data_IF_329558682639
#
_entry.id   IF_329558682639
#
_cell.length_a   1.000
_cell.length_b   1.000
_cell.length_c   1.000
_cell.angle_alpha   90.00
_cell.angle_beta   90.00
_cell.angle_gamma   90.00
#
_symmetry.space_group_name_H-M   'P 1'
#
loop_
_entity.id
_entity.type
_entity.pdbx_description
1 polymer ?
#
# COMPACT_ATOMS: atom_id res chain seq x y z
N UNK A 1 7.03 6.73 1.27
CA UNK A 1 6.16 5.82 0.51
C UNK A 1 7.05 4.27 0.70
N UNK A 2 6.18 3.33 1.54
CA UNK A 2 7.53 2.12 1.72
C UNK A 2 5.94 0.59 1.02
N UNK A 3 6.46 0.40 0.22
CA UNK A 3 6.21 -0.84 -0.68
C UNK A 3 6.44 -2.41 0.31
N UNK A 4 5.93 -3.05 0.74
CA UNK A 4 6.29 -4.17 1.38
C UNK A 4 5.71 -5.50 1.35
N UNK A 5 5.96 -6.40 0.60
CA UNK A 5 5.77 -8.00 0.87
C UNK A 5 5.61 -8.47 2.00
N UNK A 6 4.80 -8.93 2.48
CA UNK A 6 4.13 -9.92 3.26
C UNK A 6 4.54 -11.20 2.86
N UNK A 7 5.09 -12.10 3.34
CA UNK A 7 5.49 -13.86 2.70
C UNK A 7 4.42 -14.93 3.60
N UNK A 8 4.11 -15.60 2.68
CA UNK A 8 2.26 -15.77 2.85
C UNK A 8 2.23 -17.39 2.59
N UNK A 9 1.93 -18.25 3.69
CA UNK A 9 0.90 -20.05 3.22
C UNK A 9 -0.51 -19.59 3.76
N UNK A 10 -0.82 -19.57 2.60
CA UNK A 10 -2.60 -19.34 2.49
C UNK A 10 -3.32 -20.93 2.75
N UNK A 11 -4.59 -21.03 3.33
CA UNK A 11 -5.69 -21.67 2.95
C UNK A 11 -6.97 -20.32 3.27
N UNK A 12 -8.10 -20.40 3.07
CA UNK A 12 -8.91 -19.96 2.66
C UNK A 12 -9.65 -19.30 3.94
N UNK A 13 -9.70 -18.09 4.57
CA UNK A 13 -10.17 -17.33 5.48
C UNK A 13 -9.13 -17.16 6.27
N UNK A 14 -7.85 -17.26 6.85
CA UNK A 14 -7.17 -16.82 7.88
C UNK A 14 -5.68 -15.90 7.02
N UNK A 15 -5.12 -15.06 7.57
CA UNK A 15 -4.30 -13.71 7.17
C UNK A 15 -3.15 -14.50 8.41
N UNK A 16 -2.01 -14.91 8.32
CA UNK A 16 -1.19 -15.82 9.04
C UNK A 16 0.20 -15.52 8.28
N UNK A 17 1.10 -13.72 8.51
CA UNK A 17 2.23 -13.77 8.31
C UNK A 17 3.46 -14.22 8.88
N UNK A 18 4.31 -14.86 8.20
CA UNK A 18 5.72 -15.58 8.67
C UNK A 18 6.61 -15.17 9.20
N UNK A 19 6.79 -13.87 8.21
CA UNK A 19 7.86 -12.41 8.07
C UNK A 19 7.65 -11.77 7.69
N UNK A 20 7.60 -10.69 8.00
CA UNK A 20 7.46 -9.11 7.29
C UNK A 20 8.69 -9.20 6.23
N UNK A 21 8.84 -9.27 5.05
CA UNK A 21 10.19 -8.61 4.68
C UNK A 21 10.01 -7.36 3.53
N UNK A 22 10.96 -6.26 4.45
CA UNK A 22 11.05 -5.21 3.97
C UNK A 22 12.23 -5.46 2.58
N UNK A 23 11.13 -5.67 1.06
CA UNK A 23 12.02 -5.52 0.07
C UNK A 23 12.92 -4.55 -0.14
N UNK A 24 13.96 -4.81 -0.40
CA UNK A 24 14.89 -3.40 0.01
C UNK A 24 14.58 -1.82 -0.80
N UNK A 25 14.89 -0.95 -0.31
CA UNK A 25 14.14 0.07 -0.77
C UNK A 25 14.94 0.68 -2.09
N UNK A 26 14.15 0.23 -3.20
CA UNK A 26 15.08 0.26 -4.52
C UNK A 26 13.80 0.55 -5.44
N UNK A 27 12.94 1.88 -5.35
CA UNK A 27 12.44 2.48 -6.33
C UNK A 27 14.00 3.13 -7.46
N UNK A 28 13.93 2.56 -8.47
CA UNK A 28 15.02 2.08 -9.28
C UNK A 28 14.51 3.14 -10.77
N UNK A 29 13.13 3.56 -10.61
CA UNK A 29 12.97 4.72 -11.71
C UNK A 29 11.64 5.75 -11.10
N UNK A 30 11.60 6.55 -11.59
CA UNK A 30 10.90 7.11 -11.44
C UNK A 30 10.56 8.66 -12.73
N UNK A 31 9.26 8.29 -13.51
CA UNK A 31 9.07 8.91 -14.93
C UNK A 31 7.82 10.42 -13.83
N UNK A 32 8.18 11.37 -14.25
CA UNK A 32 7.35 12.64 -14.25
C UNK A 32 6.57 13.26 -15.13
N UNK A 33 5.66 12.97 -15.36
CA UNK A 33 5.36 13.85 -16.88
C UNK A 33 3.74 15.03 -15.97
N UNK A 34 4.07 16.03 -17.13
CA UNK A 34 3.40 17.04 -16.37
C UNK A 34 2.90 17.32 -17.92
N UNK A 35 1.50 17.64 -17.81
CA UNK A 35 0.30 17.85 -18.82
C UNK A 35 -0.41 19.41 -17.91
N UNK A 36 -1.37 20.19 -19.16
CA UNK A 36 -1.80 20.93 -18.53
C UNK A 36 -2.58 21.47 -17.56
N UNK A 37 -3.34 20.13 -16.90
CA UNK A 37 -3.97 20.28 -15.80
C UNK A 37 -3.81 18.79 -14.85
N UNK A 38 -2.66 18.46 -15.00
CA UNK A 38 -2.15 17.45 -14.51
C UNK A 38 -1.03 16.98 -14.26
N UNK A 39 -0.24 16.56 -13.27
CA UNK A 39 1.23 16.56 -12.89
C UNK A 39 1.24 14.53 -12.47
N UNK A 40 1.95 14.24 -13.01
CA UNK A 40 2.19 12.27 -12.57
C UNK A 40 3.44 12.10 -12.51
N UNK A 41 3.91 11.27 -10.90
CA UNK A 41 5.07 10.74 -11.14
C UNK A 41 4.76 9.07 -10.95
N UNK A 42 5.22 8.47 -12.23
CA UNK A 42 5.22 6.88 -12.06
C UNK A 42 6.29 6.29 -11.14
N UNK A 43 6.47 5.28 -10.24
CA UNK A 43 6.89 5.35 -9.67
C UNK A 43 6.99 3.36 -9.70
N UNK A 44 8.05 2.96 -10.43
CA UNK A 44 8.35 1.44 -10.31
C UNK A 44 9.15 0.47 -9.43
N UNK A 45 8.99 -0.11 -8.79
CA UNK A 45 9.27 -1.19 -7.52
C UNK A 45 10.14 -1.92 -7.93
N UNK A 46 9.51 -2.77 -8.83
CA UNK A 46 10.30 -3.88 -9.23
C UNK A 46 8.88 -4.27 -11.15
N UNK A 47 9.33 -5.22 -11.73
CA UNK A 47 9.32 -5.79 -13.00
C UNK A 47 7.34 -6.12 -13.05
N UNK A 48 7.04 -6.23 -12.14
CA UNK A 48 5.88 -6.67 -11.37
C UNK A 48 4.99 -5.77 -10.80
N UNK A 49 5.42 -5.13 -9.88
CA UNK A 49 4.62 -4.07 -9.46
C UNK A 49 4.97 -2.25 -9.86
N UNK A 50 3.73 -1.33 -9.94
CA UNK A 50 4.63 0.12 -10.17
C UNK A 50 3.15 0.90 -9.30
N UNK A 51 3.31 1.70 -9.05
CA UNK A 51 2.45 2.92 -8.52
C UNK A 51 1.88 4.21 -9.45
N UNK A 52 1.27 4.84 -10.00
CA UNK A 52 1.21 6.25 -10.48
C UNK A 52 0.75 7.06 -9.16
N UNK A 53 1.53 8.18 -9.06
CA UNK A 53 0.48 9.48 -8.09
C UNK A 53 0.68 10.89 -9.11
N UNK A 54 -1.12 10.92 -8.81
CA UNK A 54 -1.09 12.07 -10.11
C UNK A 54 -1.83 13.26 -9.29
N UNK A 55 -2.11 14.26 -9.33
CA UNK A 55 -2.08 15.95 -9.05
C UNK A 55 -2.67 16.27 -9.87
N UNK A 56 -4.18 16.71 -9.97
CA UNK A 56 -5.12 17.52 -10.56
C UNK A 56 -4.99 19.47 -9.75
N UNK A 57 -4.92 19.90 -10.88
CA UNK A 57 -5.08 21.71 -10.63
C UNK A 57 -5.71 21.78 -9.56
N UNK A 58 -7.08 21.37 -9.90
CA UNK A 58 -8.85 21.79 -9.05
C UNK A 58 -8.73 20.53 -7.68
N UNK A 59 -8.20 20.02 -7.91
CA UNK A 59 -8.24 18.95 -6.20
C UNK A 59 -7.73 18.89 -5.22
N UNK A 60 -8.35 19.12 -4.25
CA UNK A 60 -7.09 19.10 -3.05
C UNK A 60 -6.96 17.67 -2.54
N UNK A 61 -7.06 16.34 -3.51
CA UNK A 61 -6.89 15.45 -2.95
C UNK A 61 -5.84 14.85 -4.13
N UNK A 62 -4.90 13.46 -3.81
CA UNK A 62 -3.36 13.52 -4.55
C UNK A 62 -4.21 11.69 -5.07
N UNK A 63 -4.56 11.52 -5.64
CA UNK A 63 -4.59 9.91 -6.90
C UNK A 63 -3.34 9.11 -6.57
N UNK A 64 -3.87 7.97 -5.83
CA UNK A 64 -2.51 6.92 -5.75
C UNK A 64 -3.40 5.63 -6.67
N UNK A 65 -2.97 5.62 -7.60
CA UNK A 65 -3.17 4.23 -8.28
C UNK A 65 -1.76 3.28 -8.25
N UNK A 66 -2.26 1.80 -8.42
CA UNK A 66 -1.07 0.85 -8.36
C UNK A 66 -1.73 -0.68 -9.18
N UNK A 67 -0.60 -1.05 -10.00
CA UNK A 67 -0.10 -2.01 -10.46
C UNK A 67 0.13 -2.85 -9.76
N UNK A 68 -0.04 -4.34 -9.39
CA UNK A 68 0.60 -5.23 -9.07
C UNK A 68 0.31 -6.72 -10.26
N UNK A 69 1.28 -7.27 -10.83
CA UNK A 69 0.56 -8.80 -11.34
C UNK A 69 2.13 -8.55 -12.28
N UNK A 70 1.96 -9.83 -12.61
CA UNK A 70 1.45 -10.94 -12.59
C UNK A 70 2.44 -11.31 -10.99
N UNK A 71 2.20 -11.49 -9.69
CA UNK A 71 2.78 -11.74 -8.66
C UNK A 71 3.69 -13.34 -8.92
N UNK A 72 4.96 -13.02 -9.07
CA UNK A 72 5.76 -14.03 -9.32
C UNK A 72 6.20 -15.35 -8.08
N UNK A 73 5.63 -16.29 -8.26
CA UNK A 73 5.64 -17.73 -7.14
C UNK A 73 6.47 -18.63 -7.84
N UNK A 74 7.44 -18.53 -8.65
CA UNK A 74 8.44 -19.99 -9.05
C UNK A 74 9.09 -20.47 -8.03
N UNK A 75 9.19 -19.63 -6.97
CA UNK A 75 9.83 -19.63 -5.36
C UNK A 75 8.78 -20.76 -4.38
N UNK A 76 7.70 -21.01 -4.68
CA UNK A 76 6.83 -21.48 -4.09
C UNK A 76 6.54 -21.10 -2.65
N UNK A 77 6.15 -19.79 -3.09
CA UNK A 77 6.09 -19.04 -1.52
C UNK A 77 5.17 -17.88 -2.37
N UNK A 78 4.02 -17.87 -1.52
CA UNK A 78 2.53 -17.02 -1.70
C UNK A 78 3.24 -15.82 -1.03
N UNK A 79 2.94 -14.81 -1.73
CA UNK A 79 2.81 -13.19 -1.08
C UNK A 79 2.13 -12.48 -1.45
N UNK A 80 1.86 -11.56 -0.06
CA UNK A 80 0.66 -10.26 -0.11
C UNK A 80 1.53 -9.13 0.24
N UNK A 81 0.77 -8.26 -0.91
CA UNK A 81 1.31 -6.87 -1.10
C UNK A 81 0.82 -6.12 -0.30
N UNK A 82 1.21 -5.31 0.38
CA UNK A 82 0.63 -3.95 0.92
C UNK A 82 1.48 -3.01 0.70
N UNK A 83 0.80 -1.84 0.83
CA UNK A 83 1.15 0.11 0.62
C UNK A 83 1.17 0.32 2.02
N UNK A 84 1.94 1.00 2.19
CA UNK A 84 2.52 1.78 3.64
C UNK A 84 3.12 2.80 4.09
N UNK A 85 1.65 3.65 4.27
CA UNK A 85 2.25 5.11 4.44
C UNK A 85 2.57 5.51 6.04
N UNK A 86 4.02 5.91 6.10
CA UNK A 86 4.65 5.83 7.10
C UNK A 86 4.74 7.61 7.41
N UNK A 87 4.25 8.04 8.70
CA UNK A 87 3.72 9.31 9.04
C UNK A 87 4.64 9.68 10.07
N UNK A 88 4.88 11.33 10.65
CA UNK A 88 5.27 11.20 11.84
C UNK A 88 4.10 12.02 12.61
N UNK A 89 2.67 11.69 12.33
CA UNK A 89 1.25 12.05 13.14
C UNK A 89 1.29 11.31 14.91
N UNK A 90 1.19 11.62 15.64
CA UNK A 90 1.02 10.76 16.92
C UNK A 90 -0.42 10.93 16.95
N UNK A 91 -0.28 9.41 16.65
CA UNK A 91 -1.92 8.67 16.51
C UNK A 91 -1.92 8.01 18.27
N UNK A 92 -1.70 7.56 18.64
CA UNK A 92 -1.65 6.98 20.03
C UNK A 92 -1.76 5.37 19.57
N UNK A 93 -1.56 4.71 18.45
CA UNK A 93 -2.17 3.39 18.13
C UNK A 93 -3.71 3.55 18.23
N UNK A 94 -4.21 4.71 17.54
CA UNK A 94 -5.29 4.72 17.10
C UNK A 94 -5.60 4.82 15.89
N UNK A 95 -6.45 4.59 15.01
CA UNK A 95 -6.62 4.84 13.74
C UNK A 95 -8.60 4.38 13.20
N UNK A 96 -9.33 4.95 12.29
CA UNK A 96 -10.39 4.72 12.17
C UNK A 96 -10.66 3.78 10.68
N UNK A 97 -11.71 3.21 10.66
CA UNK A 97 -12.39 2.38 9.08
C UNK A 97 -13.95 2.05 9.53
N UNK A 98 -13.75 2.53 8.27
CA UNK A 98 -15.62 2.30 7.52
C UNK A 98 -15.85 0.90 7.74
N UNK A 99 -17.36 0.55 8.28
CA UNK A 99 -17.83 -0.63 8.25
C UNK A 99 -19.47 -0.55 6.86
N UNK A 100 -18.29 -1.55 5.83
CA UNK A 100 -18.85 -1.50 4.39
C UNK A 100 -19.24 0.26 4.14
N UNK A 101 -18.32 1.25 4.17
CA UNK A 101 -18.70 2.58 3.75
C UNK A 101 -19.53 3.34 4.17
N UNK A 102 -20.19 2.89 5.22
CA UNK A 102 -21.05 3.57 6.82
C UNK A 102 -20.59 4.12 7.56
N UNK A 103 -20.36 3.49 8.53
CA UNK A 103 -20.33 4.19 9.91
C UNK A 103 -18.93 3.92 10.28
N UNK A 104 -17.74 4.63 10.65
CA UNK A 104 -16.56 5.10 11.09
C UNK A 104 -16.53 4.78 12.18
N UNK A 105 -15.53 3.42 12.37
CA UNK A 105 -15.06 3.20 13.76
C UNK A 105 -13.86 2.98 14.50
N UNK A 106 -13.68 3.89 15.67
CA UNK A 106 -12.35 3.63 16.07
C UNK A 106 -12.00 2.84 16.20
N UNK A 107 -10.51 2.39 16.22
CA UNK A 107 -9.77 1.00 16.51
C UNK A 107 -8.86 1.13 17.10
N UNK A 108 -8.39 0.58 18.03
CA UNK A 108 -7.08 0.91 18.72
C UNK A 108 -5.82 -0.42 18.30
N UNK A 109 -4.63 -0.39 17.87
CA UNK A 109 -3.72 -1.80 18.38
C UNK A 109 -3.94 -2.59 19.03
N UNK A 110 -3.89 -3.72 19.27
CA UNK A 110 -3.90 -4.74 20.06
C UNK A 110 -4.88 -4.81 21.43
N UNK A 111 -5.78 -4.01 20.84
CA UNK A 111 -7.18 -3.83 21.77
C UNK A 111 -8.24 -4.56 21.44
N UNK A 112 -9.18 -4.75 22.30
CA UNK A 112 -10.61 -4.97 21.81
C UNK A 112 -11.48 -4.52 23.12
N UNK A 113 -12.59 -3.61 22.21
CA UNK A 113 -13.98 -3.16 23.00
C UNK A 113 -14.73 -4.38 23.66
N UNK A 114 -15.42 -4.06 24.92
CA UNK A 114 -16.01 -5.71 24.92
C UNK A 114 -17.60 -5.28 24.94
#
# INVERSE_FOLDING_TARGET
MHYQLVKHVQCNGIFYSVDIFPFHRSCYFTTCIKAENVQTAIIEFNNWTSQEISLYDEEESVEVEWTVGPIPIDDDIGKEIIIRYDTDIASESTYYTDANGHEVLERKRDYRPT
#
